data_IF_061003799749
#
_entry.id   IF_061003799749
#
_cell.length_a   1.000
_cell.length_b   1.000
_cell.length_c   1.000
_cell.angle_alpha   90.00
_cell.angle_beta   90.00
_cell.angle_gamma   90.00
#
_symmetry.space_group_name_H-M   'P 1'
#
loop_
_entity.id
_entity.type
_entity.pdbx_description
1 polymer ?
#
# COMPACT_ATOMS: atom_id res chain seq x y z
N UNK A 1 -5.08 -23.49 -4.28
CA UNK A 1 -3.95 -23.35 -5.24
C UNK A 1 -3.69 -21.50 -4.47
N UNK A 2 -2.37 -21.47 -4.20
CA UNK A 2 -1.51 -20.75 -3.55
C UNK A 2 -1.43 -19.62 -4.21
N UNK A 3 -1.54 -17.94 -3.96
CA UNK A 3 -1.88 -16.76 -4.58
C UNK A 3 -0.47 -16.38 -4.72
N UNK A 4 1.06 -16.74 -5.14
CA UNK A 4 2.20 -15.81 -4.96
C UNK A 4 1.99 -14.69 -5.81
N UNK A 5 2.65 -13.48 -5.08
CA UNK A 5 2.89 -12.00 -6.03
C UNK A 5 4.35 -12.14 -5.64
N UNK A 6 4.73 -12.14 -4.08
CA UNK A 6 6.09 -11.90 -4.67
C UNK A 6 6.75 -13.23 -4.32
N UNK A 7 6.51 -13.83 -3.72
CA UNK A 7 6.86 -15.35 -3.86
C UNK A 7 6.15 -16.21 -2.76
N UNK A 8 6.17 -17.69 -3.25
CA UNK A 8 5.41 -18.86 -2.56
C UNK A 8 5.81 -19.12 -1.15
N UNK A 9 6.61 -18.41 -0.74
CA UNK A 9 6.94 -18.63 0.96
C UNK A 9 6.49 -17.33 1.57
N UNK A 10 5.65 -16.58 0.92
CA UNK A 10 4.96 -15.69 1.42
C UNK A 10 3.42 -16.19 1.59
N UNK A 11 3.29 -17.70 1.04
CA UNK A 11 1.86 -17.54 1.76
C UNK A 11 1.55 -19.47 2.44
N UNK A 12 1.15 -18.53 3.18
CA UNK A 12 0.28 -20.05 5.04
C UNK A 12 -0.72 -20.22 4.25
N UNK A 13 -0.26 -21.48 4.99
CA UNK A 13 -1.91 -22.34 4.95
C UNK A 13 -2.81 -22.22 5.80
N UNK A 14 -2.40 -21.14 6.54
CA UNK A 14 -3.66 -20.66 7.61
C UNK A 14 -3.59 -19.55 7.26
N UNK A 15 -4.90 -18.86 8.40
CA UNK A 15 -5.20 -17.24 8.05
C UNK A 15 -3.86 -16.36 9.23
N UNK A 16 -3.43 -15.78 8.52
CA UNK A 16 -1.91 -14.62 8.90
C UNK A 16 -2.64 -13.35 9.94
N UNK A 17 -3.32 -13.27 10.86
CA UNK A 17 -3.56 -11.94 11.88
C UNK A 17 -1.88 -10.87 11.62
N UNK A 18 -2.28 -9.94 11.09
CA UNK A 18 -1.05 -9.50 11.30
C UNK A 18 -1.61 -7.86 11.89
N UNK A 19 -0.49 -6.96 12.42
CA UNK A 19 -0.70 -5.90 12.64
C UNK A 19 0.01 -4.43 11.97
N UNK A 20 -0.35 -3.56 10.67
CA UNK A 20 0.63 -2.72 10.33
C UNK A 20 0.94 -1.28 11.46
N UNK A 21 1.67 -0.45 12.02
CA UNK A 21 2.21 0.08 12.86
C UNK A 21 3.00 1.10 11.66
N UNK A 22 2.13 2.39 11.42
CA UNK A 22 3.10 3.34 11.26
C UNK A 22 3.93 4.30 12.03
N UNK A 23 5.13 4.27 11.91
CA UNK A 23 5.86 4.77 13.52
C UNK A 23 5.70 6.58 13.37
N UNK A 24 5.85 7.22 14.18
CA UNK A 24 5.30 8.24 14.51
C UNK A 24 6.71 9.56 13.36
N UNK A 25 5.86 10.77 12.81
CA UNK A 25 6.37 11.20 12.61
C UNK A 25 7.42 11.76 12.56
N UNK A 26 8.28 12.04 13.64
CA UNK A 26 9.04 12.50 14.48
C UNK A 26 10.47 11.46 14.09
N UNK A 27 10.33 10.35 14.09
CA UNK A 27 11.44 9.20 13.76
C UNK A 27 12.01 9.71 12.54
N UNK A 28 13.42 9.73 12.46
CA UNK A 28 14.06 10.00 11.72
C UNK A 28 14.21 8.60 10.19
N UNK A 29 13.79 7.49 10.92
CA UNK A 29 13.76 6.63 10.38
C UNK A 29 12.29 5.84 10.03
N UNK A 30 11.41 6.95 10.28
CA UNK A 30 10.06 6.81 10.19
C UNK A 30 9.55 5.93 9.08
N UNK A 31 8.28 5.61 9.35
CA UNK A 31 8.20 4.01 7.88
C UNK A 31 6.90 3.46 8.87
N UNK A 32 6.71 1.65 8.17
CA UNK A 32 6.04 0.84 8.79
C UNK A 32 6.97 -0.19 9.81
N UNK A 33 6.44 -0.90 10.57
CA UNK A 33 6.37 -2.12 11.28
C UNK A 33 4.79 -3.05 11.60
N UNK A 34 5.26 -4.47 10.59
CA UNK A 34 3.94 -5.60 10.71
C UNK A 34 4.67 -6.36 11.70
N UNK A 35 3.94 -6.21 12.54
CA UNK A 35 4.08 -7.94 13.40
C UNK A 35 3.14 -8.60 13.65
N UNK A 36 3.27 -9.86 13.81
CA UNK A 36 2.39 -11.07 13.71
C UNK A 36 1.27 -11.10 14.96
N UNK A 37 0.58 -12.04 15.51
CA UNK A 37 -0.34 -11.99 16.65
C UNK A 37 0.26 -12.43 17.81
N UNK A 38 1.56 -12.45 18.00
CA UNK A 38 2.54 -12.75 19.51
C UNK A 38 2.88 -11.23 19.38
N UNK A 39 3.40 -10.89 18.44
CA UNK A 39 3.77 -9.15 18.41
C UNK A 39 4.90 -9.19 17.93
N UNK A 40 5.50 -10.28 17.21
CA UNK A 40 6.70 -10.45 16.90
C UNK A 40 6.95 -9.90 15.48
N UNK A 41 7.93 -8.84 14.96
CA UNK A 41 8.35 -8.20 14.15
C UNK A 41 8.49 -9.20 12.62
N UNK A 42 8.05 -9.00 11.67
CA UNK A 42 7.41 -10.16 10.57
C UNK A 42 8.25 -8.82 9.51
N UNK A 43 7.94 -7.82 9.00
CA UNK A 43 8.02 -7.16 7.88
C UNK A 43 8.74 -5.42 9.10
N UNK A 44 9.24 -4.47 7.97
CA UNK A 44 9.96 -3.46 8.09
C UNK A 44 9.71 -2.71 6.97
N UNK A 45 9.64 -1.00 7.45
CA UNK A 45 9.51 -0.28 6.12
C UNK A 45 10.86 0.46 6.44
N UNK A 46 11.74 0.59 5.58
CA UNK A 46 13.11 1.81 5.77
C UNK A 46 12.84 2.60 4.26
N UNK A 47 13.02 4.12 4.85
CA UNK A 47 13.19 5.26 4.05
C UNK A 47 14.31 4.96 3.87
N UNK A 48 15.18 5.07 2.64
CA UNK A 48 16.49 5.43 2.33
C UNK A 48 17.00 6.85 2.66
N UNK A 49 17.77 6.86 3.64
CA UNK A 49 17.95 8.45 3.77
C UNK A 49 18.26 9.50 2.78
N UNK A 50 18.50 9.13 1.75
CA UNK A 50 18.62 10.23 0.45
C UNK A 50 17.27 10.07 -0.53
N UNK A 51 16.46 9.58 -0.84
CA UNK A 51 15.12 9.69 -0.91
C UNK A 51 14.25 9.72 -0.48
N UNK A 52 14.18 10.63 0.51
CA UNK A 52 12.63 11.47 1.55
C UNK A 52 11.49 11.86 0.23
N UNK A 53 12.23 12.46 -0.56
CA UNK A 53 11.73 12.88 -1.49
C UNK A 53 11.23 12.52 -2.72
N UNK A 54 10.96 11.26 -3.09
CA UNK A 54 10.38 10.47 -4.02
C UNK A 54 9.48 9.42 -3.53
N UNK A 55 9.10 9.25 -2.38
CA UNK A 55 7.99 8.51 -1.89
C UNK A 55 8.16 6.78 -2.22
N UNK A 56 9.76 6.86 -2.70
CA UNK A 56 10.08 5.26 -2.02
C UNK A 56 10.25 4.83 -1.13
N UNK A 57 9.94 3.76 -1.01
CA UNK A 57 9.77 2.58 0.49
C UNK A 57 11.03 1.49 -0.08
N UNK A 58 11.80 0.83 1.15
CA UNK A 58 11.86 -0.68 0.25
C UNK A 58 11.36 -1.84 1.97
N UNK A 59 10.81 -2.86 1.70
CA UNK A 59 10.31 -3.37 2.63
C UNK A 59 11.34 -4.50 3.04
N UNK A 60 11.38 -4.95 4.11
CA UNK A 60 12.81 -5.51 4.45
C UNK A 60 11.81 -6.60 5.46
N UNK A 61 12.37 -7.91 5.69
CA UNK A 61 12.39 -8.85 6.47
C UNK A 61 12.86 -8.16 8.16
N UNK A 62 12.64 -9.27 9.04
CA UNK A 62 13.04 -9.12 10.43
C UNK A 62 14.68 -8.67 10.73
N UNK A 63 15.28 -9.44 10.23
CA UNK A 63 16.96 -9.41 9.67
C UNK A 63 16.97 -8.06 8.80
N UNK A 64 16.68 -7.39 7.85
CA UNK A 64 17.01 -5.76 7.96
C UNK A 64 16.95 -6.69 5.70
N UNK A 65 16.90 -7.72 5.17
CA UNK A 65 16.42 -8.35 4.02
C UNK A 65 15.90 -7.76 2.88
N UNK A 66 16.27 -7.00 1.93
CA UNK A 66 15.46 -6.57 1.27
C UNK A 66 13.99 -7.62 0.64
N UNK A 67 13.24 -7.34 0.57
CA UNK A 67 12.36 -8.33 0.17
C UNK A 67 11.65 -7.48 -0.88
N UNK A 68 11.11 -6.62 -1.22
CA UNK A 68 10.47 -5.19 -2.01
C UNK A 68 10.80 -4.14 -1.79
N UNK A 69 10.69 -3.27 -2.82
CA UNK A 69 10.73 -2.18 -3.04
C UNK A 69 9.74 -1.53 -3.90
N UNK A 70 9.09 0.22 -3.19
CA UNK A 70 7.67 0.15 -3.80
C UNK A 70 8.19 1.48 -3.99
N UNK A 71 7.55 2.49 -4.95
CA UNK A 71 7.46 3.71 -5.49
C UNK A 71 6.38 4.49 -5.96
N UNK A 72 6.32 5.99 -5.94
CA UNK A 72 5.57 6.84 -6.82
C UNK A 72 5.88 6.87 -8.09
N UNK A 73 4.87 6.61 -9.05
CA UNK A 73 5.58 7.47 -10.43
C UNK A 73 5.85 8.60 -10.27
N UNK A 74 6.90 8.89 -10.83
CA UNK A 74 7.19 10.40 -10.71
C UNK A 74 6.73 11.39 -11.42
N UNK A 75 6.01 12.45 -11.26
CA UNK A 75 4.90 13.57 -12.15
C UNK A 75 6.00 14.21 -13.05
N UNK A 76 7.70 14.21 -13.14
CA UNK A 76 8.63 14.82 -14.16
C UNK A 76 8.92 13.85 -15.32
N UNK A 77 8.85 12.55 -14.66
CA UNK A 77 9.85 12.10 -16.08
C UNK A 77 8.57 12.08 -17.79
N UNK A 78 6.93 12.52 -17.45
CA UNK A 78 6.56 12.85 -18.86
C UNK A 78 5.33 14.05 -18.67
N UNK A 79 6.12 15.37 -18.41
CA UNK A 79 5.37 16.41 -18.44
C UNK A 79 4.80 17.23 -19.70
N UNK A 80 3.92 16.51 -20.00
CA UNK A 80 2.53 16.94 -21.10
C UNK A 80 1.17 16.71 -20.61
N UNK A 81 0.69 16.91 -19.68
CA UNK A 81 -0.44 16.04 -19.09
C UNK A 81 -1.44 16.98 -19.67
N UNK A 82 -2.12 16.53 -20.94
CA UNK A 82 -3.52 17.69 -21.22
C UNK A 82 -4.35 17.59 -20.77
N UNK A 83 -4.99 16.87 -19.60
CA UNK A 83 -6.22 16.26 -19.08
C UNK A 83 -5.43 16.11 -17.93
N UNK A 84 -6.40 16.92 -16.74
CA UNK A 84 -6.51 16.33 -14.84
C UNK A 84 -6.79 14.80 -14.52
N UNK A 85 -7.17 14.28 -15.39
CA UNK A 85 -7.31 12.63 -15.09
C UNK A 85 -5.85 12.18 -15.53
N UNK A 86 -5.00 12.49 -16.17
CA UNK A 86 -3.71 11.78 -16.47
C UNK A 86 -2.73 12.32 -15.71
N UNK A 87 -3.04 13.45 -14.51
CA UNK A 87 -1.96 13.47 -13.58
C UNK A 87 -2.77 13.21 -12.24
N UNK A 88 -4.04 13.05 -12.11
CA UNK A 88 -4.43 12.30 -11.14
C UNK A 88 -4.07 10.86 -11.12
N UNK A 89 -4.09 10.29 -12.37
CA UNK A 89 -3.73 8.75 -12.37
C UNK A 89 -2.20 8.42 -12.11
N UNK A 90 -1.33 9.11 -12.62
CA UNK A 90 0.24 9.13 -12.36
C UNK A 90 0.52 9.46 -11.45
N UNK A 91 0.13 10.81 -10.00
CA UNK A 91 0.01 10.77 -9.10
C UNK A 91 -0.07 9.45 -8.18
N UNK A 92 -1.44 9.27 -8.51
CA UNK A 92 -1.70 7.90 -7.43
C UNK A 92 -1.97 6.60 -8.08
N UNK A 93 -0.41 6.42 -8.92
CA UNK A 93 0.49 5.20 -9.56
C UNK A 93 1.19 4.91 -8.25
N UNK A 94 1.25 3.57 -7.92
CA UNK A 94 2.42 3.05 -7.09
C UNK A 94 2.96 1.74 -8.37
N UNK A 95 4.26 1.84 -8.05
CA UNK A 95 5.29 0.63 -8.81
C UNK A 95 5.62 -0.28 -7.62
N UNK A 96 6.12 -1.31 -7.59
CA UNK A 96 6.39 -2.70 -6.55
C UNK A 96 7.37 -3.04 -7.61
N UNK A 97 8.89 -3.39 -7.12
CA UNK A 97 9.39 -4.51 -7.12
C UNK A 97 10.52 -5.40 -6.24
N UNK A 98 11.11 -6.19 -7.09
CA UNK A 98 11.33 -7.37 -6.05
C UNK A 98 12.68 -6.53 -5.49
N UNK A 99 13.16 -7.23 -4.38
CA UNK A 99 14.38 -6.28 -3.78
C UNK A 99 13.87 -5.30 -3.63
N UNK A 100 15.56 -4.22 -3.54
CA UNK A 100 16.24 -3.06 -3.66
C UNK A 100 16.18 -2.71 -5.00
N UNK A 101 15.16 -3.05 -5.71
CA UNK A 101 15.57 -2.40 -7.27
C UNK A 101 14.66 -1.31 -7.42
N UNK A 102 14.69 -0.96 -9.10
CA UNK A 102 13.62 0.42 -9.81
C UNK A 102 13.66 -0.31 -11.18
N UNK A 103 14.18 -1.34 -11.39
CA UNK A 103 14.27 -1.74 -13.37
C UNK A 103 13.25 -2.49 -13.14
N UNK A 104 12.77 -2.28 -14.40
CA UNK A 104 11.51 -2.83 -15.31
C UNK A 104 11.10 -4.42 -15.00
N UNK A 105 12.52 -4.92 -15.39
CA UNK A 105 12.42 -6.82 -14.93
C UNK A 105 12.03 -7.38 -13.83
N UNK A 106 11.97 -6.01 -12.51
CA UNK A 106 12.34 -6.67 -11.47
C UNK A 106 10.51 -6.41 -10.80
N UNK A 107 9.56 -5.64 -12.25
CA UNK A 107 8.29 -4.67 -11.50
C UNK A 107 7.76 -6.09 -11.10
N UNK A 108 6.90 -6.07 -9.90
CA UNK A 108 6.31 -6.83 -9.28
C UNK A 108 4.52 -6.80 -9.74
N UNK A 109 3.93 -5.64 -9.65
CA UNK A 109 2.65 -4.88 -9.98
C UNK A 109 2.94 -3.57 -9.71
N UNK A 110 1.57 -3.15 -10.61
CA UNK A 110 1.53 -1.53 -10.14
C UNK A 110 -0.36 -1.35 -9.76
N UNK A 111 0.01 -0.40 -8.49
CA UNK A 111 -1.10 -0.23 -7.58
C UNK A 111 -1.72 1.13 -8.48
N UNK A 112 -3.24 1.30 -8.84
CA UNK A 112 -3.91 2.70 -8.86
C UNK A 112 -4.95 2.89 -8.59
N UNK A 113 -4.86 4.46 -8.03
CA UNK A 113 -6.44 4.91 -7.43
C UNK A 113 -6.94 4.91 -8.51
N UNK A 114 -8.53 4.43 -8.63
CA UNK A 114 -9.86 4.45 -9.12
C UNK A 114 -10.88 5.45 -9.32
N UNK A 115 -11.14 5.82 -7.75
CA UNK A 115 -12.04 7.15 -7.05
C UNK A 115 -11.32 8.39 -7.32
N UNK A 116 -11.94 8.93 -8.30
CA UNK A 116 -11.73 10.44 -8.32
C UNK A 116 -12.41 11.57 -7.22
N UNK A 117 -11.72 12.65 -6.32
CA UNK A 117 -12.23 13.10 -5.53
C UNK A 117 -13.16 14.08 -5.81
N UNK A 118 -15.07 13.84 -5.59
CA UNK A 118 -14.63 14.02 -4.31
C UNK A 118 -15.19 12.88 -3.32
N UNK A 119 -15.37 11.77 -4.15
CA UNK A 119 -15.96 10.47 -3.72
C UNK A 119 -15.49 10.20 -2.82
N UNK A 120 -16.70 9.88 -1.43
CA UNK A 120 -16.23 9.22 -0.38
C UNK A 120 -15.49 7.95 -0.22
N UNK A 121 -15.58 7.54 -1.18
CA UNK A 121 -14.98 5.70 -1.27
C UNK A 121 -13.46 6.04 -1.96
N UNK A 122 -12.75 5.29 -0.98
CA UNK A 122 -10.85 4.71 -1.66
C UNK A 122 -11.24 3.68 -2.23
N UNK A 123 -11.02 3.90 -3.81
CA UNK A 123 -10.68 2.33 -4.34
C UNK A 123 -9.26 2.48 -4.91
N UNK A 124 -8.66 1.27 -5.22
CA UNK A 124 -7.55 1.23 -6.30
C UNK A 124 -7.61 -0.23 -6.75
N UNK A 125 -6.94 -0.56 -7.99
CA UNK A 125 -7.20 -1.33 -8.95
C UNK A 125 -5.50 -1.73 -8.76
N UNK A 126 -5.13 -3.07 -8.85
CA UNK A 126 -3.92 -3.71 -8.77
C UNK A 126 -3.56 -4.64 -10.26
N UNK A 127 -2.62 -4.11 -10.91
CA UNK A 127 -2.26 -4.84 -11.74
C UNK A 127 -0.70 -5.39 -11.86
N UNK A 128 -0.65 -7.05 -12.13
CA UNK A 128 0.55 -7.73 -12.02
C UNK A 128 1.19 -7.67 -13.32
N UNK A 129 2.65 -7.05 -13.35
CA UNK A 129 3.59 -7.08 -14.27
C UNK A 129 3.65 -8.22 -15.35
N UNK A 130 3.27 -9.22 -15.34
CA UNK A 130 2.32 -10.28 -16.39
C UNK A 130 1.31 -9.45 -17.40
N UNK A 131 -0.03 -8.84 -16.16
CA UNK A 131 -0.85 -7.91 -16.95
C UNK A 131 -0.80 -6.97 -17.89
N UNK A 132 -0.14 -7.16 -19.22
CA UNK A 132 0.49 -5.58 -19.72
C UNK A 132 -0.54 -4.91 -20.63
N UNK A 133 -2.07 -5.95 -20.84
CA UNK A 133 -3.19 -4.70 -21.44
C UNK A 133 -3.92 -3.72 -20.40
N UNK A 134 -3.64 -4.57 -19.25
CA UNK A 134 -4.44 -3.60 -18.11
C UNK A 134 -5.76 -3.12 -18.43
N UNK A 135 -7.00 -4.61 -19.32
CA UNK A 135 -8.22 -4.46 -19.03
C UNK A 135 -8.62 -4.36 -18.11
N UNK A 136 -8.45 -5.77 -16.98
CA UNK A 136 -8.86 -6.25 -16.37
C UNK A 136 -7.90 -5.92 -15.05
N UNK A 137 -8.47 -5.51 -14.04
CA UNK A 137 -7.33 -5.69 -13.08
C UNK A 137 -7.39 -7.06 -12.19
N UNK A 138 -6.20 -7.38 -11.85
CA UNK A 138 -5.59 -8.48 -11.14
C UNK A 138 -6.48 -8.59 -9.60
N UNK A 139 -6.30 -7.53 -8.83
CA UNK A 139 -6.95 -7.35 -7.60
C UNK A 139 -7.31 -5.83 -7.36
N UNK A 140 -8.50 -6.29 -6.85
CA UNK A 140 -9.77 -4.79 -6.32
C UNK A 140 -9.25 -4.24 -5.20
N UNK A 141 -8.91 -3.31 -4.62
CA UNK A 141 -9.15 -2.87 -3.07
C UNK A 141 -10.43 -1.94 -2.78
N UNK A 142 -11.25 -2.09 -1.94
CA UNK A 142 -12.42 -1.33 -1.43
C UNK A 142 -12.71 -0.79 -0.11
N UNK A 143 -11.99 0.62 0.15
CA UNK A 143 -12.33 0.95 1.46
C UNK A 143 -13.87 1.94 1.37
N UNK A 144 -13.84 1.29 2.83
CA UNK A 144 -14.92 2.48 3.15
C UNK A 144 -14.49 3.32 4.63
N UNK A 145 -14.96 4.36 4.13
CA UNK A 145 -14.61 5.82 5.62
C UNK A 145 -15.18 4.99 6.19
N UNK A 146 -16.44 5.04 6.39
CA UNK A 146 -17.44 4.92 7.59
C UNK A 146 -17.19 3.47 8.28
N UNK A 147 -16.90 2.36 7.62
CA UNK A 147 -16.42 1.14 8.36
C UNK A 147 -14.76 0.99 8.56
N UNK A 148 -14.29 2.24 8.32
CA UNK A 148 -12.55 2.46 8.48
C UNK A 148 -12.04 1.02 7.89
N UNK A 149 -12.47 0.51 7.00
CA UNK A 149 -11.95 -0.85 6.42
C UNK A 149 -11.70 -0.92 5.00
N UNK A 150 -11.21 -1.66 4.46
CA UNK A 150 -10.87 -1.80 3.49
C UNK A 150 -10.89 -3.39 2.98
N UNK A 151 -10.96 -3.80 2.00
CA UNK A 151 -11.09 -5.62 1.63
C UNK A 151 -10.37 -5.72 0.14
N UNK A 152 -9.99 -6.92 0.07
CA UNK A 152 -9.24 -6.80 -0.90
C UNK A 152 -9.84 -8.17 -1.59
N UNK A 153 -10.27 -7.97 -2.87
CA UNK A 153 -10.85 -9.00 -3.88
C UNK A 153 -10.14 -9.32 -5.18
N UNK A 154 -9.67 -10.78 -5.35
CA UNK A 154 -9.06 -11.73 -6.34
C UNK A 154 -10.09 -10.74 -8.07
N UNK A 155 -9.67 -10.32 -8.38
CA UNK A 155 -9.53 -9.04 -9.87
C UNK A 155 -10.96 -8.51 -9.73
N UNK A 156 -11.82 -9.08 -10.65
CA UNK A 156 -13.32 -8.13 -10.98
C UNK A 156 -14.55 -8.89 -10.11
N UNK A 157 -13.94 -10.41 -8.97
CA UNK A 157 -14.16 -11.05 -8.41
C UNK A 157 -15.35 -10.37 -7.22
N UNK A 158 -15.80 -11.54 -6.64
CA UNK A 158 -16.52 -10.99 -5.00
C UNK A 158 -15.56 -11.71 -3.89
N UNK A 159 -14.61 -12.50 -4.81
CA UNK A 159 -13.38 -13.55 -3.76
C UNK A 159 -12.63 -12.77 -3.04
N UNK A 160 -13.11 -12.10 -1.70
CA UNK A 160 -11.75 -11.84 -0.61
C UNK A 160 -10.49 -12.74 -0.68
N UNK A 161 -9.62 -11.86 -0.54
CA UNK A 161 -8.46 -12.63 -0.19
C UNK A 161 -7.60 -12.26 1.00
N UNK A 162 -7.99 -10.50 1.74
CA UNK A 162 -7.81 -10.12 2.89
C UNK A 162 -8.70 -9.19 3.25
N UNK A 163 -8.52 -8.24 4.29
CA UNK A 163 -9.29 -7.58 5.06
C UNK A 163 -8.55 -6.37 6.27
N UNK A 164 -8.45 -5.39 5.97
CA UNK A 164 -8.16 -4.24 6.78
C UNK A 164 -8.87 -3.92 7.38
N UNK A 165 -8.66 -3.33 9.02
CA UNK A 165 -9.90 -2.43 9.60
C UNK A 165 -8.44 -1.69 10.09
N UNK A 166 -8.90 -0.74 10.40
CA UNK A 166 -8.02 0.68 11.18
C UNK A 166 -8.12 0.54 12.69
N UNK A 167 -7.49 -0.13 13.75
CA UNK A 167 -7.55 0.60 15.57
C UNK A 167 -7.25 1.96 15.62
N UNK A 168 -8.45 1.99 16.07
CA UNK A 168 -8.68 3.43 16.84
C UNK A 168 -7.87 3.67 18.11
N UNK A 169 -6.73 4.16 18.28
CA UNK A 169 -6.09 4.13 19.52
C UNK A 169 -5.82 5.29 19.89
N UNK A 170 -5.82 5.76 21.28
CA UNK A 170 -5.32 7.50 21.98
C UNK A 170 -4.32 7.90 21.16
N UNK A 171 -2.99 6.95 21.11
CA UNK A 171 -1.88 7.39 20.10
C UNK A 171 -1.93 7.64 19.10
N UNK A 172 -2.86 6.91 17.81
CA UNK A 172 -3.09 7.62 16.42
C UNK A 172 -3.56 8.66 16.40
N UNK A 173 -4.38 9.46 17.47
CA UNK A 173 -5.07 11.04 17.62
C UNK A 173 -3.82 11.82 18.18
N UNK A 174 -2.52 11.73 18.91
CA UNK A 174 -2.08 12.60 19.17
C UNK A 174 -0.77 12.40 18.45
N UNK A 175 -0.62 11.52 17.94
CA UNK A 175 1.17 11.37 17.60
C UNK A 175 0.85 11.39 15.91
N UNK A 176 -0.22 11.07 15.20
CA UNK A 176 -0.39 10.70 13.77
C UNK A 176 0.32 9.61 13.31
N UNK A 177 0.09 8.50 14.34
CA UNK A 177 0.46 7.40 13.87
C UNK A 177 -0.81 6.80 13.48
N UNK A 178 -0.36 5.67 12.85
CA UNK A 178 -1.54 4.59 12.31
C UNK A 178 -1.50 3.24 12.75
N UNK A 179 -2.12 2.79 12.99
CA UNK A 179 -2.17 1.18 13.73
C UNK A 179 -3.08 0.37 12.71
N UNK A 180 -2.96 -0.31 11.96
CA UNK A 180 -4.36 -1.60 11.55
C UNK A 180 -3.97 -2.89 11.37
N UNK A 181 -5.15 -3.49 11.43
CA UNK A 181 -5.39 -5.12 11.73
C UNK A 181 -5.31 -5.38 10.51
N UNK A 182 -4.81 -6.38 10.14
CA UNK A 182 -4.73 -7.00 8.68
C UNK A 182 -5.11 -8.57 8.64
N UNK A 183 -6.06 -8.70 8.00
CA UNK A 183 -6.10 -10.65 8.27
C UNK A 183 -5.91 -10.98 6.08
N UNK A 184 -5.29 -11.81 6.43
CA UNK A 184 -4.69 -11.89 5.32
C UNK A 184 -5.09 -13.89 5.23
N UNK A 185 -6.26 -14.08 4.35
CA UNK A 185 -6.63 -15.65 3.93
C UNK A 185 -5.61 -16.45 3.82
N UNK A 186 -5.87 -17.58 4.02
CA UNK A 186 -4.98 -19.06 3.52
C UNK A 186 -4.43 -19.02 2.20
N UNK A 187 -3.14 -19.33 2.04
CA UNK A 187 -2.19 -19.60 0.96
C UNK A 187 -2.59 -17.90 -0.19
N UNK A 188 -2.58 -16.68 0.48
CA UNK A 188 -2.60 -15.44 -0.25
C UNK A 188 -1.44 -15.17 0.43
N UNK A 189 -0.37 -14.23 -0.23
CA UNK A 189 0.99 -13.76 -0.03
C UNK A 189 0.65 -12.67 1.13
N UNK A 190 1.55 -12.79 2.14
CA UNK A 190 0.89 -11.57 3.16
C UNK A 190 1.99 -10.38 2.87
N UNK A 191 3.23 -10.62 2.20
CA UNK A 191 4.09 -9.49 1.62
C UNK A 191 3.30 -8.77 0.77
N UNK A 192 2.61 -9.12 0.31
CA UNK A 192 1.78 -8.37 -0.97
C UNK A 192 0.66 -7.77 -0.39
N UNK A 193 -0.01 -7.89 0.81
CA UNK A 193 -1.25 -7.53 1.23
C UNK A 193 -0.58 -6.23 2.16
N UNK A 194 0.67 -6.57 3.01
CA UNK A 194 1.44 -5.49 3.60
C UNK A 194 1.63 -4.72 2.65
N UNK A 195 2.40 -4.46 1.64
CA UNK A 195 2.58 -3.41 0.64
C UNK A 195 1.42 -2.41 0.71
N UNK A 196 0.55 -3.35 -0.24
CA UNK A 196 -0.85 -2.66 -0.21
C UNK A 196 -1.37 -1.48 0.53
N UNK A 197 -1.14 -2.31 1.83
CA UNK A 197 -1.56 -1.99 3.05
C UNK A 197 -0.99 -0.62 3.36
N UNK A 198 0.49 -1.09 3.32
CA UNK A 198 0.90 0.39 3.54
C UNK A 198 0.80 1.65 2.50
N UNK A 199 0.51 1.23 0.78
CA UNK A 199 0.25 2.08 -0.04
C UNK A 199 -1.14 2.80 0.05
N UNK A 200 -1.87 2.19 0.16
CA UNK A 200 -3.51 2.76 0.62
C UNK A 200 -3.50 4.17 2.09
N UNK A 201 -2.57 3.42 3.16
CA UNK A 201 -2.12 4.59 4.21
C UNK A 201 -1.40 5.91 3.61
N UNK A 202 -0.46 5.59 2.67
CA UNK A 202 0.16 7.11 2.17
C UNK A 202 -0.78 7.49 1.31
N UNK A 203 -1.64 6.86 0.59
CA UNK A 203 -2.88 7.71 -0.83
C UNK A 203 -3.33 8.28 0.74
N UNK A 204 -4.28 7.86 1.62
CA UNK A 204 -5.47 8.24 2.22
C UNK A 204 -4.86 9.59 3.12
N UNK A 205 -3.63 9.35 3.84
CA UNK A 205 -2.99 10.42 4.46
C UNK A 205 -2.79 11.28 3.38
N UNK A 206 -2.38 11.55 2.22
CA UNK A 206 -2.15 12.63 1.25
C UNK A 206 -3.66 13.43 0.73
N UNK A 207 -4.67 12.37 0.55
CA UNK A 207 -6.12 13.04 0.58
C UNK A 207 -6.34 13.88 1.93
N UNK A 208 -6.56 12.90 3.13
CA UNK A 208 -6.46 14.05 3.98
C UNK A 208 -5.90 15.41 4.69
N UNK A 209 -4.59 15.63 3.98
CA UNK A 209 -3.88 16.33 4.13
C UNK A 209 -4.35 17.92 3.72
N UNK A 210 -4.51 17.53 2.37
CA UNK A 210 -5.13 17.88 1.04
C UNK A 210 -6.61 18.92 1.22
N UNK A 211 -7.51 17.90 1.60
CA UNK A 211 -8.69 18.30 2.38
C UNK A 211 -8.44 19.23 3.37
N UNK A 212 -7.83 18.72 4.40
CA UNK A 212 -7.32 20.03 5.88
C UNK A 212 -6.97 21.45 4.90
N UNK A 213 -5.72 21.33 3.63
CA UNK A 213 -5.39 22.52 3.28
C UNK A 213 -6.78 23.21 2.39
N UNK A 214 -7.30 22.97 2.06
CA UNK A 214 -8.42 23.08 1.37
C UNK A 214 -9.16 24.18 2.39
N UNK A 215 -9.67 23.68 3.51
CA UNK A 215 -10.74 24.09 3.98
C UNK A 215 -9.75 25.06 5.29
N UNK A 216 -8.69 25.16 5.34
CA UNK A 216 -8.05 26.49 5.95
C UNK A 216 -8.01 27.29 4.99
N UNK A 217 -7.83 27.41 3.52
CA UNK A 217 -7.97 28.71 2.58
C UNK A 217 -9.59 29.11 1.98
N UNK A 218 -10.63 28.52 3.14
CA UNK A 218 -11.83 29.35 2.36
C UNK A 218 -11.89 30.21 3.72
#
# INVERSE_FOLDING_TARGET
MAMPVVGSRFCLPHEAALTVTRRAAIDPNGGFTVTDSAGAVVLRSEIPLLLRRYTRRVIVDAAGVPIVSMKRKSLLAEANFKYPYQLFRRRYTWEVFRGNSEDASDLLFTVRRTTYYPKPKLEVDVFLASNTSQNACDFRVRCSYLRKSCTIYLGGSNTVIAQMSRTIGLSDWVFGASKFRVTVFPHVDYVFVMVIAMILDEIAREIRSRAATFHASS
#
